data_IF_373822422049
#
_entry.id   IF_373822422049
#
_cell.length_a   1.000
_cell.length_b   1.000
_cell.length_c   1.000
_cell.angle_alpha   90.00
_cell.angle_beta   90.00
_cell.angle_gamma   90.00
#
_symmetry.space_group_name_H-M   'P 1'
#
loop_
_entity.id
_entity.type
_entity.pdbx_description
1 polymer ?
#
# COMPACT_ATOMS: atom_id res chain seq x y z
N UNK A 1 -9.90 -7.89 -11.86
CA UNK A 1 -10.56 -7.42 -13.19
C UNK A 1 -11.77 -8.29 -12.51
N UNK A 2 -13.20 -7.63 -12.10
CA UNK A 2 -14.38 -7.93 -11.81
C UNK A 2 -15.10 -9.01 -13.16
N UNK A 3 -14.85 -10.15 -12.99
CA UNK A 3 -15.61 -11.49 -13.92
C UNK A 3 -16.51 -11.42 -14.86
N UNK A 4 -17.35 -10.43 -14.44
CA UNK A 4 -19.09 -10.89 -15.16
C UNK A 4 -19.00 -9.14 -15.53
N UNK A 5 -19.06 -9.06 -17.07
CA UNK A 5 -19.94 -7.84 -17.49
C UNK A 5 -21.30 -8.62 -17.30
N UNK A 6 -22.22 -7.94 -17.11
CA UNK A 6 -23.91 -8.21 -17.09
C UNK A 6 -24.39 -8.94 -18.46
N UNK A 7 -24.73 -10.02 -18.45
CA UNK A 7 -25.31 -11.05 -19.75
C UNK A 7 -26.07 -9.72 -20.93
N UNK A 8 -25.48 -9.81 -22.11
CA UNK A 8 -26.11 -8.90 -23.08
C UNK A 8 -25.54 -7.66 -23.40
N UNK A 9 -24.41 -7.09 -22.79
CA UNK A 9 -23.61 -5.96 -23.30
C UNK A 9 -21.96 -6.36 -23.71
N UNK A 10 -21.55 -5.56 -24.17
CA UNK A 10 -20.71 -5.74 -25.07
C UNK A 10 -19.11 -5.09 -23.97
N UNK A 11 -18.79 -6.15 -24.05
CA UNK A 11 -17.39 -5.76 -23.00
C UNK A 11 -16.76 -4.90 -22.51
N UNK A 12 -16.86 -3.65 -21.92
CA UNK A 12 -16.01 -2.47 -21.67
C UNK A 12 -14.78 -2.47 -20.59
N UNK A 13 -13.96 -1.75 -21.10
CA UNK A 13 -13.13 -1.78 -20.35
C UNK A 13 -13.71 -1.31 -18.83
N UNK A 14 -13.23 -1.39 -17.85
CA UNK A 14 -13.26 -0.95 -16.33
C UNK A 14 -12.09 -0.44 -15.77
N UNK A 15 -12.07 0.17 -14.77
CA UNK A 15 -11.17 1.29 -14.04
C UNK A 15 -11.08 0.60 -13.08
N UNK A 16 -10.26 -0.56 -12.03
CA UNK A 16 -10.53 -0.50 -10.58
C UNK A 16 -9.91 0.12 -9.71
N UNK A 17 -10.13 0.98 -9.71
CA UNK A 17 -9.92 2.50 -8.53
C UNK A 17 -9.60 2.24 -7.58
N UNK A 18 -9.90 1.41 -6.89
CA UNK A 18 -9.45 1.22 -5.15
C UNK A 18 -10.27 1.22 -4.00
N UNK A 19 -11.41 2.38 -4.55
CA UNK A 19 -12.34 3.08 -3.84
C UNK A 19 -12.87 2.25 -3.49
N UNK A 20 -14.04 2.16 -1.35
CA UNK A 20 -14.80 1.51 -1.00
C UNK A 20 -15.38 2.49 -1.08
N UNK A 21 -17.10 2.27 -1.54
CA UNK A 21 -18.43 3.11 -1.70
C UNK A 21 -19.55 2.30 -1.73
N UNK A 22 -20.50 2.48 -1.34
CA UNK A 22 -21.88 1.84 -0.87
C UNK A 22 -23.32 2.78 -1.93
N UNK A 23 -24.09 2.02 -2.79
CA UNK A 23 -25.43 2.63 -3.05
C UNK A 23 -26.19 3.52 -2.14
N UNK A 24 -26.53 4.53 -2.15
CA UNK A 24 -27.64 5.26 -1.15
C UNK A 24 -29.08 4.61 -2.41
N UNK A 25 -30.05 4.68 -1.19
CA UNK A 25 -31.36 4.68 -1.47
C UNK A 25 -32.18 5.74 -2.55
N UNK A 26 -31.53 6.86 -2.87
CA UNK A 26 -31.93 8.07 -3.57
C UNK A 26 -30.66 7.84 -4.99
N UNK A 27 -30.03 6.72 -5.07
CA UNK A 27 -29.06 6.41 -6.15
C UNK A 27 -27.78 6.98 -6.28
N UNK A 28 -27.83 7.72 -4.96
CA UNK A 28 -26.51 8.32 -4.95
C UNK A 28 -25.03 7.43 -4.27
N UNK A 29 -23.59 7.82 -4.79
CA UNK A 29 -22.85 6.87 -4.09
C UNK A 29 -22.24 7.50 -3.36
N UNK A 30 -21.87 7.23 -2.08
CA UNK A 30 -21.16 7.15 -0.51
C UNK A 30 -19.92 6.83 -0.77
N UNK A 31 -18.74 7.41 -0.61
CA UNK A 31 -17.46 7.32 -0.38
C UNK A 31 -17.08 6.73 1.13
N UNK A 32 -16.35 5.89 1.02
CA UNK A 32 -16.48 4.86 2.34
C UNK A 32 -14.68 4.41 2.94
N UNK A 33 -13.99 4.98 2.00
CA UNK A 33 -12.49 4.81 1.97
C UNK A 33 -11.95 4.33 1.13
N UNK A 34 -10.73 3.48 1.00
CA UNK A 34 -10.13 2.40 0.46
C UNK A 34 -9.73 1.39 0.79
N UNK A 35 -9.94 0.58 -0.30
CA UNK A 35 -9.63 -0.96 0.33
C UNK A 35 -8.46 -1.08 0.36
N UNK A 36 -7.64 -0.35 -0.58
CA UNK A 36 -5.95 -0.19 -0.02
C UNK A 36 -5.28 0.34 1.00
N UNK A 37 -3.80 0.13 0.89
CA UNK A 37 -3.53 1.06 2.29
C UNK A 37 -2.88 2.37 1.42
N UNK A 38 -3.26 2.83 0.91
CA UNK A 38 -2.71 3.74 -0.49
C UNK A 38 -2.30 4.94 0.57
N UNK A 39 -1.26 5.62 0.55
CA UNK A 39 -1.39 6.93 1.75
C UNK A 39 -0.98 8.25 0.68
N UNK A 40 -1.13 9.60 1.19
CA UNK A 40 -0.26 10.67 0.72
C UNK A 40 0.82 10.78 1.72
N UNK A 41 2.23 11.39 1.44
CA UNK A 41 2.96 11.74 2.17
C UNK A 41 3.71 12.58 1.08
N UNK A 42 3.88 13.59 1.38
CA UNK A 42 4.57 15.30 1.16
C UNK A 42 3.66 15.48 -0.37
N UNK A 43 2.37 15.21 -0.58
CA UNK A 43 2.19 15.56 -1.70
C UNK A 43 2.01 13.84 -2.85
N UNK A 44 3.34 13.08 -2.51
CA UNK A 44 2.97 11.98 -3.32
C UNK A 44 2.04 10.78 -3.00
N UNK A 45 1.68 9.90 -4.05
CA UNK A 45 0.89 9.10 -3.75
C UNK A 45 1.39 7.85 -3.49
N UNK A 46 1.38 7.40 -2.40
CA UNK A 46 2.17 6.02 -2.36
C UNK A 46 1.06 4.48 -1.65
N UNK A 47 2.15 3.54 -2.43
CA UNK A 47 1.05 2.50 -2.60
C UNK A 47 1.67 1.41 -1.42
N UNK A 48 1.53 1.52 -0.08
CA UNK A 48 1.92 0.75 0.68
C UNK A 48 2.81 -0.28 0.22
N UNK A 49 1.95 -1.77 0.16
CA UNK A 49 1.75 -2.76 -0.01
C UNK A 49 2.94 -3.08 -1.47
N UNK A 50 3.06 -1.92 -2.46
CA UNK A 50 4.51 -1.94 -3.09
C UNK A 50 5.64 -1.99 -2.62
N UNK A 51 5.67 -1.27 -1.84
CA UNK A 51 6.67 -1.15 -0.50
C UNK A 51 7.19 -2.26 -0.01
N UNK A 52 6.45 -3.15 0.99
CA UNK A 52 5.97 -4.24 0.93
C UNK A 52 6.60 -5.34 0.42
N UNK A 53 5.99 -5.85 -0.40
CA UNK A 53 6.77 -6.28 -1.88
C UNK A 53 7.82 -6.52 -1.99
N UNK A 54 8.31 -5.44 -2.36
CA UNK A 54 10.05 -4.66 -2.34
C UNK A 54 10.69 -5.27 -1.21
N UNK A 55 10.44 -4.81 0.13
CA UNK A 55 11.23 -5.23 1.03
C UNK A 55 11.13 -6.99 1.60
N UNK A 56 9.83 -7.78 0.55
CA UNK A 56 9.88 -9.11 1.30
C UNK A 56 11.05 -9.89 0.18
N UNK A 57 11.32 -8.97 -0.99
CA UNK A 57 12.48 -9.38 -2.05
C UNK A 57 13.99 -9.83 -1.15
N UNK A 58 14.09 -9.18 0.09
CA UNK A 58 15.16 -9.67 0.78
C UNK A 58 15.16 -10.42 1.05
N UNK A 59 16.70 -11.25 1.29
CA UNK A 59 16.67 -12.53 1.86
C UNK A 59 15.97 -12.66 3.51
N UNK A 60 16.72 -11.79 4.31
CA UNK A 60 16.93 -11.99 5.48
C UNK A 60 15.40 -10.89 6.19
N UNK A 61 14.00 -10.73 4.84
CA UNK A 61 13.04 -10.30 5.44
C UNK A 61 12.03 -11.76 5.62
N UNK A 62 11.64 -11.71 6.66
CA UNK A 62 10.44 -12.82 6.46
C UNK A 62 9.21 -12.44 6.48
N UNK A 63 9.02 -11.69 7.20
CA UNK A 63 7.36 -10.43 6.83
C UNK A 63 7.64 -9.37 6.90
N UNK A 64 7.12 -8.07 6.33
CA UNK A 64 6.94 -6.93 6.82
C UNK A 64 5.76 -6.45 7.05
N UNK A 65 5.54 -5.49 7.70
CA UNK A 65 4.54 -4.30 7.20
C UNK A 65 4.86 -3.06 7.36
N UNK A 66 4.13 -1.98 6.32
CA UNK A 66 5.08 -1.10 6.09
C UNK A 66 3.73 0.20 6.43
N UNK A 67 4.01 1.38 7.54
CA UNK A 67 3.00 2.09 7.75
C UNK A 67 2.43 3.70 7.83
N UNK A 68 2.03 4.92 7.44
CA UNK A 68 2.32 6.15 7.15
C UNK A 68 2.08 6.39 8.79
N UNK A 69 3.47 7.07 9.41
CA UNK A 69 2.72 7.35 10.93
C UNK A 69 3.15 9.11 10.88
N UNK A 70 2.13 9.53 11.59
CA UNK A 70 2.19 11.14 11.75
C UNK A 70 3.22 11.56 12.98
N UNK A 71 4.06 12.10 12.35
CA UNK A 71 5.55 12.74 13.49
C UNK A 71 4.55 13.64 14.35
N UNK A 72 3.59 14.14 14.52
CA UNK A 72 3.01 15.05 15.57
C UNK A 72 3.21 16.55 15.03
N UNK A 73 3.59 16.43 13.52
CA UNK A 73 3.96 18.09 13.52
C UNK A 73 2.60 18.35 11.78
N UNK A 74 2.02 17.08 11.65
CA UNK A 74 0.94 16.72 10.71
C UNK A 74 1.94 16.20 9.38
N UNK A 75 3.07 16.19 9.59
CA UNK A 75 3.94 15.34 8.46
C UNK A 75 3.92 13.61 8.62
N UNK A 76 3.78 13.21 7.54
CA UNK A 76 3.45 11.53 7.96
C UNK A 76 4.95 11.45 6.86
N UNK A 77 5.75 10.07 8.16
CA UNK A 77 7.16 9.43 7.65
C UNK A 77 6.09 7.72 7.52
N UNK A 78 7.08 7.43 6.47
CA UNK A 78 6.68 5.78 6.77
C UNK A 78 7.93 5.38 7.73
N UNK A 79 7.06 4.51 7.93
CA UNK A 79 7.89 3.37 9.06
C UNK A 79 7.49 1.91 8.52
N UNK A 80 8.46 0.99 8.02
CA UNK A 80 8.62 -0.08 8.29
C UNK A 80 8.79 -1.10 9.28
N UNK A 81 7.90 -2.22 9.58
CA UNK A 81 7.98 -2.96 10.61
C UNK A 81 8.71 -4.51 10.23
N UNK A 82 9.51 -4.68 10.61
CA UNK A 82 10.13 -6.12 9.75
C UNK A 82 10.76 -7.01 10.57
N UNK A 83 10.43 -8.49 10.18
CA UNK A 83 10.20 -9.66 11.18
C UNK A 83 11.60 -10.46 10.08
N UNK A 84 12.96 -11.17 10.99
CA UNK A 84 13.97 -11.61 10.68
C UNK A 84 13.25 -12.72 9.88
N UNK A 85 13.81 -13.62 8.82
CA UNK A 85 13.80 -15.26 8.89
C UNK A 85 14.71 -15.84 9.71
N UNK A 86 16.12 -15.15 10.30
CA UNK A 86 17.03 -15.70 11.65
C UNK A 86 17.40 -14.70 12.63
N UNK A 87 17.51 -14.90 13.79
CA UNK A 87 17.47 -13.92 14.69
C UNK A 87 19.12 -12.80 14.42
N UNK A 88 20.31 -13.36 13.47
CA UNK A 88 21.16 -12.77 13.60
C UNK A 88 21.20 -11.94 12.23
N UNK A 89 20.12 -12.11 11.60
CA UNK A 89 19.94 -11.46 10.52
C UNK A 89 19.94 -10.22 10.47
N UNK A 90 19.74 -9.43 11.07
CA UNK A 90 19.33 -8.05 11.52
C UNK A 90 20.37 -7.12 12.53
N UNK A 91 21.92 -7.61 12.10
CA UNK A 91 22.86 -7.08 12.66
C UNK A 91 23.40 -5.51 12.57
N UNK A 92 22.68 -5.30 11.09
CA UNK A 92 22.60 -3.43 10.67
C UNK A 92 21.56 -3.01 10.12
N UNK A 93 20.57 -2.54 10.56
CA UNK A 93 19.26 -1.87 10.38
C UNK A 93 19.37 -0.77 9.45
N UNK A 94 20.78 -0.59 8.72
CA UNK A 94 20.98 0.96 8.22
C UNK A 94 21.17 0.22 6.43
N UNK A 95 21.34 -1.35 6.63
CA UNK A 95 21.35 -1.38 4.86
C UNK A 95 20.04 -1.41 4.28
N UNK A 96 19.22 -1.48 4.97
CA UNK A 96 17.23 -1.58 4.55
C UNK A 96 16.97 -0.11 4.38
N UNK A 97 17.43 0.67 5.43
CA UNK A 97 17.18 2.43 5.26
C UNK A 97 17.86 2.71 3.42
N UNK A 98 19.04 2.72 3.40
CA UNK A 98 19.58 2.77 2.02
C UNK A 98 18.66 1.99 0.88
N UNK A 99 18.27 0.73 1.20
CA UNK A 99 17.88 0.23 -0.38
C UNK A 99 16.55 0.94 -0.16
N UNK A 100 15.26 0.86 0.74
CA UNK A 100 14.00 2.08 0.88
C UNK A 100 14.49 3.89 0.20
N UNK A 101 15.40 4.19 0.62
CA UNK A 101 16.06 5.58 0.02
C UNK A 101 15.90 5.33 -1.35
N UNK A 102 16.81 4.76 -2.07
CA UNK A 102 16.79 4.03 -3.30
C UNK A 102 15.74 3.97 -4.25
N UNK A 103 15.25 3.07 -3.75
CA UNK A 103 13.51 2.66 -4.50
C UNK A 103 12.48 4.15 -4.38
N UNK A 104 12.55 4.91 -2.93
CA UNK A 104 11.64 6.24 -3.24
C UNK A 104 12.21 7.54 -3.71
N UNK A 105 13.81 6.99 -4.41
CA UNK A 105 14.47 8.25 -5.02
C UNK A 105 14.41 8.27 -6.74
#
# INVERSE_FOLDING_TARGET
FYKKSPPGRRRQKIYKTGDLGRWLADGNLEFLGRMDDQVKIRGYRIELGEIEAQLLRHETVQKVVVTANDTGTGDKILCAYIVPGTVDAFDKPSLFSEELKRYLS
#
